data_IF_921177125707
#
_entry.id   IF_921177125707
#
_cell.length_a   1.000
_cell.length_b   1.000
_cell.length_c   1.000
_cell.angle_alpha   90.00
_cell.angle_beta   90.00
_cell.angle_gamma   90.00
#
_symmetry.space_group_name_H-M   'P 1'
#
loop_
_entity.id
_entity.type
_entity.pdbx_description
1 polymer ?
#
# COMPACT_ATOMS: atom_id res chain seq x y z
N UNK A 1 -19.45 -23.96 9.29
CA UNK A 1 -20.52 -24.77 9.87
C UNK A 1 -20.25 -25.58 11.05
N UNK A 2 -18.98 -25.99 11.41
CA UNK A 2 -18.38 -26.10 12.61
C UNK A 2 -18.48 -25.58 13.89
N UNK A 3 -18.47 -24.06 14.24
CA UNK A 3 -18.38 -23.29 14.79
C UNK A 3 -19.79 -23.02 15.32
N UNK A 4 -20.70 -22.88 14.66
CA UNK A 4 -22.36 -22.89 15.07
C UNK A 4 -22.53 -23.93 15.82
N UNK A 5 -22.30 -24.86 15.54
CA UNK A 5 -22.37 -26.14 16.08
C UNK A 5 -22.06 -26.14 17.64
N UNK A 6 -20.71 -25.86 17.41
CA UNK A 6 -19.72 -25.63 18.93
C UNK A 6 -20.48 -24.62 20.24
N UNK A 7 -21.13 -22.95 19.60
CA UNK A 7 -21.76 -22.87 20.67
C UNK A 7 -22.90 -23.03 20.97
N UNK A 8 -23.63 -23.92 20.35
CA UNK A 8 -25.18 -24.59 20.94
C UNK A 8 -24.91 -25.43 21.94
N UNK A 9 -23.28 -26.16 21.77
CA UNK A 9 -23.57 -26.94 22.80
C UNK A 9 -22.82 -26.41 24.05
N UNK A 10 -22.09 -25.07 24.16
CA UNK A 10 -22.03 -24.51 25.12
C UNK A 10 -23.07 -23.62 26.30
N UNK A 11 -24.20 -23.43 25.14
CA UNK A 11 -25.70 -22.58 25.57
C UNK A 11 -26.31 -24.18 26.24
N UNK A 12 -26.40 -25.17 25.54
CA UNK A 12 -27.11 -26.30 26.13
C UNK A 12 -26.60 -26.55 27.69
N UNK A 13 -25.44 -26.88 27.61
CA UNK A 13 -24.91 -27.05 29.05
C UNK A 13 -25.11 -26.08 29.91
N UNK A 14 -24.79 -24.79 30.16
CA UNK A 14 -25.23 -23.98 30.68
C UNK A 14 -26.64 -23.49 31.10
N UNK A 15 -27.36 -24.02 30.04
CA UNK A 15 -29.11 -24.08 30.27
C UNK A 15 -29.38 -25.44 31.39
N UNK A 16 -28.31 -25.98 30.91
CA UNK A 16 -28.55 -27.24 31.92
C UNK A 16 -28.00 -27.44 33.13
N UNK A 17 -27.17 -26.95 33.65
CA UNK A 17 -26.75 -26.42 34.97
C UNK A 17 -27.90 -25.56 35.37
N UNK A 18 -28.28 -24.77 35.12
CA UNK A 18 -29.30 -23.66 35.39
C UNK A 18 -30.84 -24.24 35.71
N UNK A 19 -30.94 -25.25 35.30
CA UNK A 19 -32.32 -25.67 35.29
C UNK A 19 -32.06 -26.63 36.62
N UNK A 20 -31.07 -27.60 36.09
CA UNK A 20 -30.33 -28.29 37.16
C UNK A 20 -30.64 -27.83 38.80
N UNK A 21 -30.11 -26.63 38.90
CA UNK A 21 -29.75 -25.84 40.34
C UNK A 21 -31.30 -25.24 40.32
N UNK A 22 -32.13 -24.41 39.38
CA UNK A 22 -33.49 -24.93 40.10
C UNK A 22 -33.91 -25.81 40.34
N UNK A 23 -33.88 -26.83 39.92
CA UNK A 23 -34.69 -28.20 40.28
C UNK A 23 -34.18 -28.60 41.90
N UNK A 24 -33.40 -28.17 41.89
CA UNK A 24 -32.68 -28.55 43.43
C UNK A 24 -32.72 -27.93 44.78
N UNK A 25 -33.19 -26.64 44.35
CA UNK A 25 -33.75 -25.55 44.76
C UNK A 25 -34.88 -26.10 45.41
N UNK A 26 -35.68 -26.25 43.83
CA UNK A 26 -37.70 -26.68 44.67
C UNK A 26 -38.13 -27.42 45.34
N UNK A 27 -36.72 -28.92 44.45
CA UNK A 27 -36.83 -30.29 45.62
C UNK A 27 -36.43 -29.89 47.08
N UNK A 28 -35.55 -29.09 47.33
CA UNK A 28 -35.50 -28.84 49.02
C UNK A 28 -36.69 -28.07 49.46
N UNK A 29 -37.27 -26.78 48.72
CA UNK A 29 -38.46 -26.49 49.30
C UNK A 29 -39.33 -27.32 49.64
N UNK A 30 -39.82 -28.13 48.27
CA UNK A 30 -40.92 -29.39 48.59
C UNK A 30 -40.74 -30.30 49.98
N UNK A 31 -39.44 -30.75 50.14
CA UNK A 31 -38.75 -31.31 51.35
C UNK A 31 -38.99 -30.42 52.84
N UNK A 32 -39.31 -29.22 52.69
CA UNK A 32 -39.26 -28.27 54.01
C UNK A 32 -40.33 -28.63 54.15
N UNK A 33 -41.70 -28.20 53.51
CA UNK A 33 -42.73 -28.28 53.09
C UNK A 33 -43.38 -29.85 53.77
N UNK A 34 -42.99 -30.85 53.03
CA UNK A 34 -43.19 -31.99 53.73
C UNK A 34 -42.71 -32.67 54.89
N UNK A 35 -41.48 -32.05 55.75
CA UNK A 35 -40.94 -32.15 56.81
C UNK A 35 -41.57 -31.68 58.00
N UNK A 36 -42.31 -30.49 58.34
CA UNK A 36 -42.67 -29.52 59.10
C UNK A 36 -44.13 -30.54 59.10
N UNK A 37 -44.36 -31.40 58.57
CA UNK A 37 -45.88 -32.07 59.39
C UNK A 37 -45.80 -33.43 60.28
N UNK A 38 -44.57 -33.44 60.45
CA UNK A 38 -44.49 -34.79 61.56
C UNK A 38 -43.47 -34.37 63.19
N UNK A 39 -43.94 -34.50 64.03
CA UNK A 39 -42.98 -34.01 65.45
C UNK A 39 -42.66 -35.15 65.90
N UNK A 40 -41.97 -35.14 66.90
CA UNK A 40 -41.29 -36.36 67.34
C UNK A 40 -39.92 -36.78 66.72
N UNK A 41 -38.87 -36.34 66.59
CA UNK A 41 -37.39 -36.65 67.10
C UNK A 41 -36.20 -35.26 67.24
N UNK A 42 -35.55 -35.99 68.42
CA UNK A 42 -34.96 -34.46 69.08
C UNK A 42 -33.83 -34.42 68.82
N UNK A 43 -33.30 -34.38 66.91
CA UNK A 43 -32.31 -34.10 66.55
C UNK A 43 -32.63 -32.73 65.60
N UNK A 44 -32.10 -31.22 65.97
CA UNK A 44 -32.12 -30.46 65.10
C UNK A 44 -32.10 -30.53 63.35
N UNK A 45 -33.42 -31.38 62.93
CA UNK A 45 -33.35 -31.14 61.52
C UNK A 45 -33.44 -30.31 60.44
N UNK A 46 -34.01 -29.08 60.70
CA UNK A 46 -33.69 -27.71 61.01
C UNK A 46 -32.53 -26.63 60.53
N UNK A 47 -31.17 -27.37 61.43
CA UNK A 47 -30.12 -26.44 61.61
C UNK A 47 -29.75 -27.74 60.15
N UNK A 48 -29.67 -29.02 60.50
CA UNK A 48 -29.26 -30.30 59.03
C UNK A 48 -29.51 -29.37 57.80
N UNK A 49 -30.92 -29.75 57.96
CA UNK A 49 -31.27 -29.25 56.18
C UNK A 49 -30.48 -27.75 55.76
N UNK A 50 -31.03 -26.69 56.92
CA UNK A 50 -29.91 -25.49 56.19
C UNK A 50 -28.54 -25.50 56.16
N UNK A 51 -28.04 -26.13 57.00
CA UNK A 51 -26.60 -26.72 56.74
C UNK A 51 -26.25 -27.84 55.10
N UNK A 52 -27.00 -28.57 55.25
CA UNK A 52 -26.41 -29.38 53.99
C UNK A 52 -27.04 -27.95 52.63
N UNK A 53 -28.23 -27.57 52.69
CA UNK A 53 -28.38 -26.39 51.50
C UNK A 53 -27.33 -24.89 51.53
N UNK A 54 -26.78 -24.72 52.46
CA UNK A 54 -25.76 -23.75 52.44
C UNK A 54 -24.59 -24.37 52.19
N UNK A 55 -24.16 -25.90 52.70
CA UNK A 55 -22.71 -26.57 51.70
C UNK A 55 -22.69 -26.60 50.21
N UNK A 56 -24.39 -26.73 49.66
CA UNK A 56 -24.58 -26.96 48.09
C UNK A 56 -24.07 -25.61 47.67
N UNK A 57 -25.10 -24.66 48.23
CA UNK A 57 -25.16 -23.16 47.28
C UNK A 57 -23.41 -22.53 47.83
N UNK A 58 -23.01 -22.76 48.73
CA UNK A 58 -21.48 -23.04 48.78
C UNK A 58 -20.83 -22.94 47.76
N UNK A 59 -20.96 -24.55 47.17
CA UNK A 59 -19.95 -25.30 46.41
C UNK A 59 -20.57 -24.74 44.93
N UNK A 60 -21.96 -24.08 44.63
CA UNK A 60 -22.05 -24.05 43.27
C UNK A 60 -21.65 -22.50 42.76
N UNK A 61 -21.28 -21.66 44.25
CA UNK A 61 -20.84 -19.73 44.09
C UNK A 61 -19.44 -20.26 43.34
N UNK A 62 -18.69 -21.59 44.61
CA UNK A 62 -17.18 -21.70 43.92
C UNK A 62 -17.28 -21.96 43.11
N UNK A 63 -18.27 -22.96 42.18
CA UNK A 63 -17.65 -23.04 40.73
C UNK A 63 -18.38 -22.33 39.95
N UNK A 64 -19.14 -21.17 40.02
CA UNK A 64 -18.89 -19.99 39.46
C UNK A 64 -18.15 -18.79 39.09
N UNK A 65 -17.35 -18.74 40.06
CA UNK A 65 -16.54 -18.27 40.74
C UNK A 65 -14.85 -18.85 40.05
N UNK A 66 -14.89 -19.94 39.74
CA UNK A 66 -13.73 -20.59 39.24
C UNK A 66 -13.64 -20.41 38.04
N UNK A 67 -14.91 -21.11 37.40
CA UNK A 67 -15.67 -20.69 36.11
C UNK A 67 -15.36 -19.51 35.39
N UNK A 68 -15.20 -18.30 35.70
CA UNK A 68 -15.40 -17.16 35.51
C UNK A 68 -13.77 -16.53 35.44
N UNK A 69 -13.10 -16.93 36.63
CA UNK A 69 -11.60 -16.64 36.14
C UNK A 69 -11.11 -17.20 35.28
N UNK A 70 -11.29 -18.56 34.89
CA UNK A 70 -10.38 -19.18 33.57
C UNK A 70 -11.24 -18.38 32.52
N UNK A 71 -13.00 -17.80 32.28
CA UNK A 71 -13.02 -17.32 31.45
C UNK A 71 -11.66 -15.85 30.63
N UNK A 72 -11.71 -15.11 32.03
CA UNK A 72 -11.06 -14.09 32.17
C UNK A 72 -9.63 -14.10 31.59
N UNK A 73 -8.75 -15.01 31.85
CA UNK A 73 -7.92 -15.44 31.30
C UNK A 73 -7.65 -16.26 30.34
N UNK A 74 -8.62 -16.78 29.49
CA UNK A 74 -8.81 -17.10 27.85
C UNK A 74 -8.87 -15.46 27.05
N UNK A 75 -10.14 -14.54 27.77
CA UNK A 75 -10.17 -13.46 27.23
C UNK A 75 -9.20 -12.80 26.51
N UNK A 76 -8.28 -12.94 28.16
CA UNK A 76 -7.20 -11.46 27.59
C UNK A 76 -5.65 -12.65 27.07
N UNK A 77 -5.45 -14.21 26.73
CA UNK A 77 -4.64 -14.49 25.66
C UNK A 77 -5.60 -14.62 24.31
N UNK A 78 -6.62 -14.30 23.96
CA UNK A 78 -7.32 -14.15 22.86
C UNK A 78 -6.88 -12.43 22.32
N UNK A 79 -7.54 -11.75 23.07
CA UNK A 79 -6.99 -10.44 22.77
C UNK A 79 -5.76 -10.34 22.64
N UNK A 80 -4.73 -10.85 23.47
CA UNK A 80 -3.32 -11.11 22.90
C UNK A 80 -2.83 -11.33 21.90
N UNK A 81 -3.63 -12.45 21.50
CA UNK A 81 -3.71 -13.18 19.86
C UNK A 81 -3.81 -12.46 18.88
N UNK A 82 -4.94 -11.38 19.16
CA UNK A 82 -5.57 -10.27 18.18
C UNK A 82 -4.93 -9.45 18.09
N UNK A 83 -4.29 -8.67 18.93
CA UNK A 83 -2.99 -7.71 18.59
C UNK A 83 -2.48 -8.86 18.37
N UNK A 84 -1.42 -9.51 18.60
CA UNK A 84 -0.26 -10.31 17.57
C UNK A 84 -0.68 -10.23 16.31
N UNK A 85 -1.78 -10.80 16.09
CA UNK A 85 -2.34 -10.88 14.52
C UNK A 85 -2.22 -9.57 13.75
N UNK A 86 -2.78 -8.65 14.33
CA UNK A 86 -2.92 -7.28 13.78
C UNK A 86 -1.59 -6.54 13.38
N UNK A 87 -0.85 -6.83 14.59
CA UNK A 87 0.42 -6.31 14.29
C UNK A 87 1.36 -6.96 13.26
N UNK A 88 1.26 -8.41 12.95
CA UNK A 88 1.66 -9.01 11.75
C UNK A 88 0.79 -8.54 10.39
N UNK A 89 -0.27 -8.12 10.59
CA UNK A 89 -0.93 -7.77 9.22
C UNK A 89 -0.49 -6.36 8.57
N UNK A 90 -0.24 -5.72 10.03
CA UNK A 90 0.32 -4.40 9.24
C UNK A 90 1.66 -4.51 9.13
N UNK A 91 2.88 -5.35 9.57
CA UNK A 91 3.77 -5.40 9.01
C UNK A 91 4.02 -5.79 7.60
N UNK A 92 3.10 -6.85 7.21
CA UNK A 92 3.15 -7.37 5.92
C UNK A 92 2.24 -6.53 5.33
N UNK A 93 1.44 -5.53 5.40
CA UNK A 93 0.40 -4.90 4.18
C UNK A 93 1.46 -3.73 4.05
N UNK A 94 2.82 -3.74 5.13
CA UNK A 94 3.79 -2.74 4.75
C UNK A 94 4.70 -3.20 3.97
N UNK A 95 4.91 -4.76 4.35
CA UNK A 95 6.33 -4.79 3.33
C UNK A 95 5.66 -5.09 1.82
N UNK A 96 4.60 -5.44 1.77
CA UNK A 96 3.64 -5.63 0.08
C UNK A 96 3.51 -4.25 -0.61
N UNK A 97 2.99 -3.17 0.46
CA UNK A 97 3.47 -1.96 -0.08
C UNK A 97 5.22 -1.41 -0.74
N UNK A 98 5.82 -1.48 0.42
CA UNK A 98 7.15 -1.49 -0.39
C UNK A 98 7.61 -2.02 -1.47
N UNK A 99 7.23 -3.22 -1.34
CA UNK A 99 7.56 -4.51 -2.56
C UNK A 99 6.71 -3.69 -3.78
N UNK A 100 5.30 -3.11 -3.78
CA UNK A 100 4.59 -3.11 -4.74
C UNK A 100 5.47 -1.21 -5.34
N UNK A 101 5.31 -0.48 -4.76
CA UNK A 101 6.04 0.68 -5.04
C UNK A 101 7.89 0.85 -5.54
N UNK A 102 8.17 -0.72 -5.18
CA UNK A 102 9.56 -0.88 -5.85
C UNK A 102 9.19 -1.51 -7.19
N UNK A 103 8.58 -2.50 -7.16
CA UNK A 103 8.02 -3.06 -8.33
C UNK A 103 7.51 -2.04 -9.74
N UNK A 104 6.36 -1.08 -9.09
CA UNK A 104 6.54 0.28 -10.20
C UNK A 104 7.48 1.48 -10.33
N UNK A 105 7.96 1.26 -9.05
CA UNK A 105 9.63 2.09 -9.48
C UNK A 105 10.45 1.49 -10.98
N UNK A 106 10.50 0.31 -10.68
CA UNK A 106 11.00 -0.09 -11.93
C UNK A 106 10.48 -0.37 -12.84
N UNK A 107 8.97 -0.87 -13.03
CA UNK A 107 8.40 -0.56 -14.39
C UNK A 107 8.54 0.78 -15.25
N UNK A 108 8.49 1.49 -14.55
CA UNK A 108 8.48 3.46 -14.64
C UNK A 108 9.63 3.46 -15.32
N UNK A 109 10.72 2.62 -14.70
CA UNK A 109 12.06 3.37 -15.51
C UNK A 109 12.08 2.41 -16.32
N UNK A 110 12.02 1.24 -17.15
CA UNK A 110 12.42 0.58 -17.82
C UNK A 110 11.44 0.93 -19.04
N UNK A 111 10.01 1.69 -18.55
CA UNK A 111 8.78 2.54 -19.60
C UNK A 111 9.61 3.77 -20.14
N UNK A 112 10.54 4.48 -19.11
CA UNK A 112 10.79 5.73 -19.44
C UNK A 112 12.20 5.47 -20.59
N UNK A 113 12.98 4.47 -20.32
CA UNK A 113 13.91 3.92 -20.69
C UNK A 113 13.94 3.45 -22.56
N UNK A 114 12.74 2.79 -22.73
CA UNK A 114 12.22 2.76 -23.57
C UNK A 114 11.43 3.82 -24.63
N UNK A 115 10.97 4.54 -23.86
CA UNK A 115 10.30 6.05 -24.85
C UNK A 115 11.66 7.02 -24.95
N UNK A 116 12.50 7.08 -24.37
CA UNK A 116 13.51 7.91 -24.41
C UNK A 116 15.03 7.36 -25.90
N UNK A 117 14.03 6.21 -25.71
CA UNK A 117 15.23 4.85 -26.77
C UNK A 117 14.40 5.61 -28.23
N UNK A 118 13.22 5.30 -28.17
CA UNK A 118 12.03 5.44 -29.38
C UNK A 118 12.25 6.93 -29.78
N UNK A 119 12.55 7.67 -29.31
CA UNK A 119 12.35 9.27 -29.51
C UNK A 119 13.42 9.62 -30.00
N UNK A 120 15.15 8.79 -29.58
CA UNK A 120 16.21 8.96 -30.09
C UNK A 120 15.82 8.62 -31.42
N UNK A 121 15.80 7.30 -31.75
CA UNK A 121 15.44 6.49 -32.79
C UNK A 121 14.27 7.32 -34.05
N UNK A 122 13.86 7.92 -33.65
CA UNK A 122 12.80 8.73 -34.21
C UNK A 122 13.59 10.35 -34.80
N UNK A 123 14.07 11.05 -33.71
CA UNK A 123 15.06 12.20 -34.16
C UNK A 123 15.95 11.26 -35.47
N UNK A 124 16.61 10.36 -35.20
CA UNK A 124 17.81 10.04 -35.82
C UNK A 124 17.54 9.34 -36.84
N UNK A 125 16.06 8.88 -36.96
CA UNK A 125 15.49 8.60 -38.73
C UNK A 125 15.52 10.08 -39.45
N UNK A 126 14.63 10.92 -38.43
CA UNK A 126 13.87 12.14 -39.40
C UNK A 126 15.23 13.01 -39.75
N UNK A 127 16.24 13.09 -39.38
CA UNK A 127 18.08 13.69 -39.89
C UNK A 127 18.20 12.79 -40.90
N UNK A 128 18.59 11.07 -40.82
CA UNK A 128 18.93 10.53 -41.77
C UNK A 128 18.03 10.63 -43.15
N UNK A 129 17.02 10.59 -43.43
CA UNK A 129 16.29 11.29 -44.44
C UNK A 129 16.14 12.30 -44.91
N UNK A 130 17.45 13.10 -44.13
CA UNK A 130 17.41 14.49 -44.59
C UNK A 130 15.76 15.55 -44.60
N UNK A 131 14.96 15.31 -43.18
CA UNK A 131 13.52 15.56 -43.45
C UNK A 131 14.20 17.23 -42.70
N UNK A 132 13.77 17.92 -43.54
CA UNK A 132 13.63 19.81 -43.24
C UNK A 132 12.53 19.92 -42.01
N UNK A 133 12.34 19.67 -41.10
CA UNK A 133 11.64 19.50 -40.03
C UNK A 133 12.57 20.02 -38.64
N UNK A 134 13.42 20.80 -38.47
CA UNK A 134 14.38 20.51 -37.55
C UNK A 134 14.15 20.97 -36.31
N UNK A 135 12.99 21.68 -35.99
CA UNK A 135 12.13 21.73 -34.66
C UNK A 135 11.87 20.89 -34.18
N UNK A 136 10.97 19.85 -34.97
CA UNK A 136 10.34 18.76 -34.61
C UNK A 136 11.21 17.55 -34.11
N UNK A 137 12.61 17.16 -34.80
CA UNK A 137 13.33 16.42 -34.79
C UNK A 137 14.13 17.04 -33.56
N UNK A 138 14.68 18.44 -33.17
CA UNK A 138 15.64 19.02 -31.90
C UNK A 138 14.56 19.01 -30.74
N UNK A 139 13.23 18.44 -30.55
CA UNK A 139 11.88 18.07 -29.87
C UNK A 139 12.22 16.49 -29.49
N UNK A 140 12.45 16.20 -30.59
CA UNK A 140 12.74 14.66 -30.35
C UNK A 140 14.08 14.24 -29.36
N UNK A 141 14.96 14.93 -29.77
CA UNK A 141 16.07 14.68 -28.97
C UNK A 141 16.12 15.01 -26.94
N UNK A 142 15.46 16.23 -27.02
CA UNK A 142 15.05 16.56 -26.04
C UNK A 142 14.30 15.56 -24.97
N UNK A 143 13.11 15.39 -25.78
CA UNK A 143 12.45 14.03 -25.45
C UNK A 143 13.17 13.04 -24.98
N UNK A 144 13.92 12.51 -25.71
CA UNK A 144 14.80 11.31 -25.62
C UNK A 144 16.01 11.57 -24.14
N UNK A 145 16.46 12.36 -23.83
CA UNK A 145 17.16 13.21 -22.54
C UNK A 145 16.00 12.93 -21.32
N UNK A 146 14.81 13.65 -22.31
CA UNK A 146 14.25 13.89 -20.63
C UNK A 146 13.55 12.36 -19.76
N UNK A 147 13.69 11.46 -20.91
CA UNK A 147 12.95 10.65 -20.51
C UNK A 147 14.00 9.13 -19.97
N UNK A 148 15.18 9.46 -20.77
CA UNK A 148 16.33 8.76 -20.34
C UNK A 148 16.56 9.08 -18.94
N UNK A 149 16.69 10.83 -18.50
CA UNK A 149 16.50 10.98 -17.11
C UNK A 149 15.90 10.35 -15.79
N UNK A 150 14.63 10.20 -16.45
CA UNK A 150 13.85 9.70 -15.47
C UNK A 150 13.84 8.09 -15.16
N UNK A 151 14.72 7.64 -16.42
CA UNK A 151 15.06 6.10 -16.30
C UNK A 151 16.58 5.64 -15.05
N UNK A 152 16.63 4.70 -14.43
CA UNK A 152 18.06 4.46 -14.02
C UNK A 152 18.73 3.94 -14.80
N UNK A 153 18.70 3.63 -15.83
CA UNK A 153 20.06 3.83 -17.09
C UNK A 153 20.39 4.62 -17.64
N UNK A 154 21.76 4.58 -17.95
CA UNK A 154 22.65 5.94 -18.48
C UNK A 154 23.00 5.92 -19.86
N UNK A 155 21.98 5.26 -20.80
CA UNK A 155 22.86 5.51 -22.24
C UNK A 155 22.09 6.41 -22.94
N UNK A 156 23.02 6.68 -23.82
CA UNK A 156 22.70 7.99 -25.19
C UNK A 156 22.38 9.04 -25.20
N UNK A 157 23.20 9.81 -24.02
CA UNK A 157 23.00 11.57 -23.60
C UNK A 157 23.66 11.64 -23.88
N UNK A 158 25.16 11.86 -24.45
CA UNK A 158 25.89 12.12 -25.22
C UNK A 158 25.86 12.41 -27.02
N UNK A 159 25.89 11.13 -27.17
CA UNK A 159 24.84 10.72 -28.61
C UNK A 159 23.93 12.00 -29.06
N UNK A 160 22.92 11.60 -27.94
CA UNK A 160 21.74 12.52 -28.07
C UNK A 160 21.45 14.24 -28.49
N UNK A 161 23.61 14.21 -27.39
CA UNK A 161 23.47 16.07 -27.77
C UNK A 161 24.21 16.02 -28.75
N UNK A 162 25.45 15.07 -29.15
CA UNK A 162 25.88 15.31 -30.87
C UNK A 162 25.24 15.38 -32.35
N UNK A 163 24.22 14.64 -32.06
CA UNK A 163 22.95 15.01 -32.62
C UNK A 163 21.94 16.11 -32.88
N UNK A 164 21.42 16.30 -31.49
CA UNK A 164 20.88 17.95 -31.23
C UNK A 164 22.11 18.88 -31.90
N UNK A 165 23.79 18.90 -31.80
CA UNK A 165 24.05 20.46 -32.48
C UNK A 165 24.57 19.64 -33.72
N UNK A 166 24.72 18.56 -34.47
CA UNK A 166 24.15 18.48 -35.92
C UNK A 166 23.34 18.60 -36.39
N UNK A 167 21.73 18.78 -35.88
CA UNK A 167 20.42 19.27 -36.42
C UNK A 167 20.46 20.78 -36.43
N UNK A 168 21.27 21.40 -35.45
CA UNK A 168 21.00 22.85 -35.42
C UNK A 168 22.06 23.43 -35.99
N UNK A 169 23.17 22.76 -36.54
CA UNK A 169 24.41 23.37 -37.21
C UNK A 169 23.49 23.28 -38.71
N UNK A 170 23.04 22.21 -39.58
CA UNK A 170 21.92 22.00 -40.26
C UNK A 170 21.31 23.04 -40.40
N UNK A 171 20.32 22.95 -39.29
CA UNK A 171 19.20 24.04 -39.59
C UNK A 171 19.58 25.58 -39.87
N UNK A 172 21.05 26.04 -39.29
CA UNK A 172 21.72 27.76 -39.52
C UNK A 172 21.93 27.01 -40.84
N UNK A 173 22.62 26.61 -41.49
CA UNK A 173 22.97 26.44 -43.11
C UNK A 173 21.81 26.15 -44.32
N UNK A 174 20.83 25.78 -43.59
CA UNK A 174 19.65 25.50 -44.46
C UNK A 174 18.86 27.10 -45.13
N UNK A 175 18.90 27.09 -46.10
CA UNK A 175 17.78 27.90 -46.47
C UNK A 175 16.59 28.19 -47.05
N UNK A 176 16.30 26.98 -46.88
CA UNK A 176 14.61 25.98 -46.98
C UNK A 176 14.51 25.18 -46.02
N UNK A 177 13.61 25.32 -45.79
CA UNK A 177 12.98 24.73 -44.56
C UNK A 177 11.23 24.13 -44.36
N UNK A 178 10.89 23.10 -43.59
CA UNK A 178 9.61 22.83 -43.14
C UNK A 178 9.37 22.52 -41.60
N UNK A 179 9.58 24.12 -40.57
CA UNK A 179 9.46 24.22 -39.50
C UNK A 179 8.11 24.29 -39.26
N UNK A 180 7.12 24.31 -39.93
CA UNK A 180 5.84 24.70 -39.43
C UNK A 180 5.19 24.10 -38.53
N UNK A 181 4.87 24.67 -37.14
CA UNK A 181 4.06 25.05 -36.00
C UNK A 181 3.84 23.28 -35.70
N UNK A 182 4.53 22.29 -35.55
CA UNK A 182 3.87 20.54 -35.07
C UNK A 182 4.57 20.69 -33.72
N UNK A 183 5.16 21.43 -32.73
CA UNK A 183 5.75 21.44 -31.82
C UNK A 183 5.61 22.56 -30.34
N UNK A 184 4.57 21.87 -29.76
CA UNK A 184 4.11 22.46 -28.81
C UNK A 184 5.55 23.19 -27.71
N UNK A 185 5.56 24.35 -28.25
CA UNK A 185 6.57 25.19 -27.38
C UNK A 185 6.63 24.71 -25.60
N UNK A 186 5.22 25.56 -25.22
CA UNK A 186 5.38 25.37 -23.96
C UNK A 186 5.56 24.22 -23.18
N UNK A 187 5.20 23.01 -24.12
CA UNK A 187 5.38 21.75 -23.31
C UNK A 187 7.08 21.20 -23.21
N UNK A 188 7.70 22.17 -24.17
CA UNK A 188 8.89 21.95 -25.30
C UNK A 188 9.87 22.70 -24.05
N UNK A 189 9.37 23.62 -23.42
CA UNK A 189 10.29 24.88 -22.87
C UNK A 189 10.29 23.69 -21.60
N UNK A 190 8.96 23.35 -20.76
CA UNK A 190 8.82 22.97 -19.28
C UNK A 190 9.67 21.58 -19.40
N UNK A 191 9.92 20.62 -20.16
CA UNK A 191 11.17 19.37 -20.41
C UNK A 191 12.07 20.14 -20.32
N UNK A 192 12.56 21.22 -20.94
CA UNK A 192 13.57 21.61 -20.83
C UNK A 192 14.42 21.66 -19.45
N UNK A 193 13.28 22.96 -18.54
CA UNK A 193 13.68 23.41 -17.53
C UNK A 193 13.57 21.90 -16.91
N UNK A 194 12.55 20.98 -16.87
CA UNK A 194 13.15 19.87 -16.08
C UNK A 194 14.04 19.23 -16.10
N UNK A 195 14.75 19.15 -16.98
CA UNK A 195 16.40 18.52 -18.07
C UNK A 195 17.10 19.18 -16.73
N UNK A 196 16.80 20.76 -17.06
CA UNK A 196 18.05 21.32 -16.75
C UNK A 196 18.19 21.49 -15.16
N UNK A 197 16.89 21.26 -14.40
CA UNK A 197 16.43 21.48 -12.78
C UNK A 197 17.30 19.95 -12.25
N UNK A 198 17.27 18.45 -13.58
CA UNK A 198 17.41 17.45 -12.79
C UNK A 198 18.53 17.15 -11.75
N UNK A 199 18.58 16.40 -11.07
CA UNK A 199 19.43 15.81 -10.08
C UNK A 199 19.18 14.31 -10.27
N UNK A 200 19.68 14.04 -11.68
CA UNK A 200 19.79 12.55 -11.88
C UNK A 200 21.12 12.41 -12.05
N UNK A 201 21.94 11.15 -11.36
CA UNK A 201 23.34 10.78 -11.18
C UNK A 201 23.81 11.15 -12.47
N UNK A 202 23.09 10.44 -13.35
CA UNK A 202 23.38 10.25 -15.02
C UNK A 202 23.63 11.17 -15.91
N UNK A 203 23.46 12.41 -15.49
CA UNK A 203 23.46 13.61 -16.30
C UNK A 203 24.74 14.09 -15.61
N UNK A 204 25.90 14.27 -16.56
CA UNK A 204 27.36 14.48 -15.75
C UNK A 204 27.05 16.81 -16.36
N UNK A 205 27.96 16.95 -15.09
CA UNK A 205 28.19 18.66 -14.98
C UNK A 205 28.72 19.01 -16.90
N UNK A 206 29.07 18.36 -17.48
CA UNK A 206 29.79 18.69 -19.22
C UNK A 206 28.19 18.11 -19.74
N UNK A 207 27.70 17.17 -19.59
CA UNK A 207 26.62 17.08 -20.42
C UNK A 207 25.47 18.71 -20.14
N UNK A 208 25.44 18.35 -18.97
CA UNK A 208 24.43 19.94 -18.67
C UNK A 208 24.84 20.64 -19.37
N UNK A 209 26.27 21.73 -19.41
CA UNK A 209 26.36 22.26 -19.58
C UNK A 209 26.25 22.55 -21.52
N UNK A 210 26.91 21.30 -22.21
CA UNK A 210 26.36 21.28 -23.74
C UNK A 210 24.61 21.05 -23.80
N UNK A 211 24.25 21.12 -23.00
CA UNK A 211 22.53 21.05 -23.44
C UNK A 211 22.41 22.49 -23.25
N UNK A 212 22.68 22.84 -21.96
CA UNK A 212 22.27 24.49 -21.68
C UNK A 212 22.66 25.28 -23.02
N UNK A 213 23.56 24.68 -23.49
CA UNK A 213 24.40 25.77 -24.93
C UNK A 213 23.78 25.73 -26.14
N UNK A 214 23.52 24.47 -26.03
CA UNK A 214 22.45 23.70 -27.27
C UNK A 214 20.82 24.21 -27.43
N UNK A 215 20.31 24.26 -26.73
CA UNK A 215 18.67 25.17 -25.65
C UNK A 215 19.45 26.99 -26.05
N UNK A 216 20.45 27.43 -25.74
CA UNK A 216 20.74 28.84 -26.30
C UNK A 216 21.01 29.10 -27.61
N UNK A 217 21.26 28.23 -28.00
CA UNK A 217 21.18 27.98 -29.68
C UNK A 217 19.74 27.65 -30.43
N UNK A 218 18.89 26.79 -30.05
CA UNK A 218 17.86 26.56 -30.66
C UNK A 218 16.82 27.91 -30.37
N UNK A 219 16.76 28.67 -29.39
CA UNK A 219 16.30 29.91 -28.71
C UNK A 219 16.94 31.03 -29.87
N UNK A 220 18.34 30.95 -29.63
CA UNK A 220 18.48 32.22 -30.91
C UNK A 220 17.86 31.55 -32.45
N UNK A 221 18.07 30.50 -33.03
CA UNK A 221 16.93 30.19 -33.95
C UNK A 221 15.75 30.61 -34.33
N UNK A 222 15.38 29.92 -33.33
CA UNK A 222 13.47 30.24 -32.92
C UNK A 222 13.02 31.82 -33.30
N UNK A 223 13.80 32.77 -32.23
CA UNK A 223 13.93 33.93 -32.35
C UNK A 223 13.71 34.46 -33.42
N UNK A 224 14.89 34.35 -34.60
CA UNK A 224 15.36 34.99 -35.62
C UNK A 224 14.16 34.16 -37.46
N UNK A 225 13.43 33.19 -36.64
CA UNK A 225 12.17 32.88 -37.47
C UNK A 225 11.18 33.17 -37.20
N UNK A 226 10.74 33.91 -35.95
CA UNK A 226 9.68 34.13 -35.79
C UNK A 226 9.56 35.87 -35.89
N UNK A 227 10.72 36.53 -36.27
CA UNK A 227 11.08 37.79 -37.00
C UNK A 227 11.16 37.84 -38.37
N UNK A 228 11.08 36.83 -39.17
CA UNK A 228 11.24 36.67 -40.47
C UNK A 228 9.51 36.58 -41.11
#
# INVERSE_FOLDING_TARGET
METQKKDRYKLDRRLLICLSVSAILISIIALCFAAYRTPILGFDYMGLLVGILAALVTALIGWQIFTTIGVEKKMSDVEKRVDNMNTLLEEEKKKINDELDNEERKRNSKENYLIGKMNFLQGHVFQSLKEKKFFMIYNYYVQAIYYVLKSDSQNNIQPTLDNMELCLSERKAATDYDDYADVDIDKLNKKIDEIIMSKSPNFTPDQRRDFMRLDTIYREIWEKHEKE
#
